data_IF_064865260815
#
_entry.id   IF_064865260815
#
_cell.length_a   1.000
_cell.length_b   1.000
_cell.length_c   1.000
_cell.angle_alpha   90.00
_cell.angle_beta   90.00
_cell.angle_gamma   90.00
#
_symmetry.space_group_name_H-M   'P 1'
#
loop_
_entity.id
_entity.type
_entity.pdbx_description
1 polymer ?
#
# COMPACT_ATOMS: atom_id res chain seq x y z
N UNK A 1 13.59 4.70 -1.66
CA UNK A 1 12.34 3.92 -1.58
C UNK A 1 12.46 2.86 0.11
N UNK A 2 13.42 1.93 -0.10
CA UNK A 2 13.57 1.42 1.05
C UNK A 2 14.46 2.10 2.23
N UNK A 3 15.11 3.04 1.67
CA UNK A 3 16.20 3.88 2.39
C UNK A 3 15.43 5.20 3.30
N UNK A 4 14.14 5.08 2.67
CA UNK A 4 13.41 6.47 3.28
C UNK A 4 12.23 6.18 3.80
N UNK A 5 11.86 5.02 3.70
CA UNK A 5 10.81 4.49 4.86
C UNK A 5 11.26 3.45 5.71
N UNK A 6 9.39 2.97 6.87
CA UNK A 6 10.54 1.75 7.52
C UNK A 6 10.54 0.63 7.38
N UNK A 7 10.19 0.08 6.63
CA UNK A 7 10.13 -0.98 5.52
C UNK A 7 11.21 -1.64 4.56
N UNK A 8 11.56 -2.75 5.08
CA UNK A 8 12.25 -3.30 4.60
C UNK A 8 12.40 -3.63 2.81
N UNK A 9 13.40 -3.86 2.26
CA UNK A 9 13.26 -4.06 0.63
C UNK A 9 12.34 -5.33 0.64
N UNK A 10 12.65 -6.45 1.48
CA UNK A 10 12.22 -7.65 0.99
C UNK A 10 10.45 -7.87 0.95
N UNK A 11 10.05 -7.07 2.12
CA UNK A 11 8.62 -6.48 2.23
C UNK A 11 7.97 -5.99 1.04
N UNK A 12 8.90 -5.02 0.67
CA UNK A 12 8.11 -3.92 -0.66
C UNK A 12 8.57 -4.36 -1.82
N UNK A 13 9.38 -5.51 -2.17
CA UNK A 13 9.23 -6.58 -3.39
C UNK A 13 8.69 -7.66 -3.19
N UNK A 14 7.79 -7.99 -1.82
CA UNK A 14 7.18 -8.99 -1.97
C UNK A 14 5.46 -8.66 -2.25
N UNK A 15 5.43 -6.88 -1.79
CA UNK A 15 3.89 -6.55 -2.83
C UNK A 15 4.44 -6.48 -3.89
N UNK A 16 5.43 -6.21 -4.55
CA UNK A 16 5.19 -5.86 -5.69
C UNK A 16 5.15 -6.89 -6.42
N UNK A 17 5.38 -8.13 -5.67
CA UNK A 17 5.16 -9.54 -6.39
C UNK A 17 3.30 -9.92 -6.73
N UNK A 18 2.99 -9.16 -5.39
CA UNK A 18 1.44 -10.11 -5.12
C UNK A 18 0.81 -8.93 -5.73
N UNK A 19 1.31 -7.52 -5.96
CA UNK A 19 0.62 -6.13 -7.28
C UNK A 19 0.49 -6.68 -8.55
N UNK A 20 1.79 -7.01 -9.48
CA UNK A 20 1.97 -7.20 -10.80
C UNK A 20 2.91 -8.39 -10.79
N UNK A 21 3.39 -9.19 -10.24
CA UNK A 21 4.61 -10.23 -10.60
C UNK A 21 5.62 -9.73 -11.14
N UNK A 22 5.79 -8.68 -10.72
CA UNK A 22 7.10 -7.93 -11.06
C UNK A 22 7.01 -7.10 -12.63
N UNK A 23 5.52 -7.37 -13.26
CA UNK A 23 5.71 -6.78 -14.22
C UNK A 23 5.67 -5.39 -14.25
N UNK A 24 6.36 -4.37 -14.92
CA UNK A 24 6.34 -2.86 -14.71
C UNK A 24 5.33 -2.43 -15.99
N UNK A 25 4.82 -3.30 -16.81
CA UNK A 25 3.64 -2.47 -17.74
C UNK A 25 1.89 -3.58 -17.48
N UNK A 26 2.54 -4.10 -16.26
CA UNK A 26 1.11 -4.53 -15.54
C UNK A 26 -0.10 -3.42 -15.62
N UNK A 27 -1.55 -3.58 -15.90
CA UNK A 27 -2.55 -2.84 -16.08
C UNK A 27 -3.94 -3.54 -16.07
N UNK A 28 -4.87 -2.85 -14.86
CA UNK A 28 -5.90 -3.59 -14.60
C UNK A 28 -6.86 -3.02 -15.52
N UNK A 29 -8.08 -3.74 -15.61
CA UNK A 29 -9.36 -3.19 -15.86
C UNK A 29 -9.91 -1.81 -15.19
N UNK A 30 -9.62 -2.15 -13.75
CA UNK A 30 -9.46 -0.52 -12.98
C UNK A 30 -9.09 0.34 -13.22
N UNK A 31 -8.00 0.58 -13.66
CA UNK A 31 -7.40 1.56 -14.10
C UNK A 31 -5.83 1.77 -13.34
N UNK A 32 -5.46 1.06 -12.06
CA UNK A 32 -4.66 0.68 -11.73
C UNK A 32 -3.28 -0.03 -12.48
N UNK A 33 -1.68 0.50 -12.67
CA UNK A 33 -0.91 0.40 -13.21
C UNK A 33 0.78 0.56 -13.20
N UNK A 34 1.52 -0.65 -13.19
CA UNK A 34 3.03 -0.55 -13.18
C UNK A 34 3.27 -1.81 -11.95
N UNK A 35 4.43 -1.23 -11.28
CA UNK A 35 4.67 -2.12 -10.78
C UNK A 35 4.22 -2.58 -9.16
N UNK A 36 3.74 -1.81 -8.51
CA UNK A 36 3.19 -1.25 -7.71
C UNK A 36 1.49 -1.07 -7.41
N UNK A 37 1.17 -1.30 -8.84
CA UNK A 37 -0.44 -1.00 -9.16
C UNK A 37 -1.33 -0.03 -8.56
N UNK A 38 -0.64 1.51 -8.46
CA UNK A 38 -1.04 2.90 -7.89
C UNK A 38 -2.05 3.06 -9.25
N UNK A 39 -3.15 3.74 -8.39
CA UNK A 39 -4.41 4.10 -8.92
C UNK A 39 -3.64 5.86 -9.56
N UNK A 40 -4.32 6.61 -10.46
CA UNK A 40 -3.89 7.62 -11.11
C UNK A 40 -3.78 8.83 -9.42
N UNK A 41 -4.63 8.80 -9.19
CA UNK A 41 -4.94 9.69 -7.81
C UNK A 41 -4.03 9.09 -6.69
N UNK A 42 -3.45 8.06 -6.37
CA UNK A 42 -2.40 7.63 -5.62
C UNK A 42 -1.23 8.29 -6.18
N UNK A 43 -0.87 8.00 -7.04
CA UNK A 43 0.42 8.12 -8.17
C UNK A 43 0.87 10.10 -8.07
N UNK A 44 -0.44 10.61 -8.58
CA UNK A 44 -0.09 11.81 -8.55
C UNK A 44 0.35 12.84 -6.98
N UNK A 45 -0.63 12.06 -6.25
CA UNK A 45 -0.47 12.15 -3.99
C UNK A 45 1.19 12.23 -3.76
N UNK A 46 1.67 10.81 -4.57
CA UNK A 46 3.10 10.72 -3.88
C UNK A 46 4.24 10.91 -5.11
N UNK A 47 3.35 11.97 -5.82
CA UNK A 47 4.61 12.31 -6.52
C UNK A 47 5.37 11.68 -8.00
N UNK A 48 4.34 10.33 -8.21
CA UNK A 48 4.65 9.35 -9.60
C UNK A 48 4.31 10.34 -10.31
N UNK A 49 5.38 10.32 -11.65
CA UNK A 49 4.49 11.13 -13.10
C UNK A 49 4.39 10.17 -14.05
N UNK A 50 5.06 9.30 -13.98
CA UNK A 50 4.70 7.87 -14.98
C UNK A 50 5.07 6.56 -13.84
N UNK A 51 3.67 6.12 -13.93
CA UNK A 51 3.27 4.61 -13.04
C UNK A 51 4.08 3.92 -13.74
N UNK A 52 4.61 3.71 -14.97
CA UNK A 52 5.07 2.67 -15.83
C UNK A 52 7.05 2.46 -15.48
N UNK A 53 7.39 3.54 -14.79
CA UNK A 53 8.07 3.76 -14.88
C UNK A 53 9.01 2.49 -13.32
N UNK A 54 9.55 2.09 -13.09
CA UNK A 54 9.72 0.90 -12.00
C UNK A 54 10.45 1.57 -10.84
N UNK A 55 10.78 2.28 -11.03
CA UNK A 55 11.96 2.78 -9.78
C UNK A 55 10.97 4.16 -8.80
N UNK A 56 10.02 4.91 -9.74
CA UNK A 56 8.95 5.79 -9.34
C UNK A 56 7.81 4.83 -9.11
N UNK A 57 7.35 3.76 -9.74
CA UNK A 57 6.07 2.77 -9.21
C UNK A 57 6.85 2.66 -7.59
N UNK A 58 7.85 1.98 -7.41
CA UNK A 58 8.05 1.00 -6.34
C UNK A 58 8.20 2.57 -5.08
N UNK A 59 8.78 3.72 -5.44
CA UNK A 59 8.66 4.71 -4.39
C UNK A 59 7.71 5.18 -4.19
N UNK A 60 6.73 5.19 -4.90
CA UNK A 60 5.34 6.26 -4.88
C UNK A 60 4.66 4.57 -4.30
N UNK A 61 4.78 3.24 -4.20
CA UNK A 61 3.97 2.49 -3.44
C UNK A 61 4.54 2.37 -1.88
N UNK A 62 5.88 2.47 -2.15
CA UNK A 62 6.63 2.62 -0.71
C UNK A 62 5.80 3.77 0.07
N UNK A 63 5.96 4.90 -0.29
CA UNK A 63 5.63 6.10 0.30
C UNK A 63 4.33 6.04 0.68
N UNK A 64 3.35 5.87 0.12
CA UNK A 64 1.57 5.56 -0.31
C UNK A 64 1.50 4.54 1.06
N UNK A 65 2.34 3.25 1.12
CA UNK A 65 2.32 2.59 2.23
C UNK A 65 2.75 3.06 3.59
N UNK A 66 3.63 3.89 3.64
CA UNK A 66 4.20 4.48 4.76
C UNK A 66 2.95 5.66 5.53
N UNK A 67 2.25 6.49 4.34
CA UNK A 67 0.94 7.17 4.98
C UNK A 67 0.13 6.29 5.85
N UNK A 68 -0.06 4.64 4.45
CA UNK A 68 -1.41 4.09 5.20
C UNK A 68 -0.76 3.85 7.10
N UNK A 69 0.48 3.36 6.73
CA UNK A 69 0.68 2.94 8.12
C UNK A 69 0.71 3.41 9.19
N UNK A 70 1.26 5.11 8.85
CA UNK A 70 0.81 6.43 9.60
C UNK A 70 -0.42 6.76 10.08
N UNK A 71 -1.88 6.29 9.08
CA UNK A 71 -3.06 6.00 9.71
C UNK A 71 -3.26 5.19 10.48
N UNK A 72 -2.93 4.63 10.58
CA UNK A 72 -3.29 3.09 11.18
C UNK A 72 -3.33 3.81 12.90
N UNK A 73 -4.70 3.61 13.33
CA UNK A 73 -4.39 4.07 14.85
C UNK A 73 -3.62 3.27 15.59
N UNK A 74 -3.52 3.85 16.91
CA UNK A 74 -2.18 4.28 17.92
C UNK A 74 -2.99 2.65 18.78
N UNK A 75 -3.74 2.04 18.87
CA UNK A 75 -4.42 1.32 19.01
C UNK A 75 -3.70 -0.19 19.12
N UNK A 76 -3.70 -0.01 17.63
CA UNK A 76 -2.96 -1.43 16.89
C UNK A 76 -1.19 -1.25 17.16
N UNK A 77 -1.03 -1.84 18.11
CA UNK A 77 0.45 -2.14 18.06
C UNK A 77 1.77 -2.79 17.22
N UNK A 78 2.80 -2.75 17.84
CA UNK A 78 3.69 -4.22 16.95
C UNK A 78 3.58 -4.27 15.29
N UNK A 79 3.78 -5.39 15.51
CA UNK A 79 3.42 -6.25 13.61
C UNK A 79 2.05 -6.11 13.10
N UNK A 80 1.22 -6.33 14.17
CA UNK A 80 -0.25 -5.48 13.71
C UNK A 80 -0.26 -4.69 12.74
N UNK A 81 0.60 -3.67 13.31
CA UNK A 81 0.01 -1.93 12.41
C UNK A 81 0.41 -2.15 10.65
N UNK A 82 1.61 -2.98 10.72
CA UNK A 82 2.27 -3.34 9.41
C UNK A 82 0.70 -3.97 8.56
N UNK A 83 0.70 -5.24 9.12
CA UNK A 83 -0.21 -5.81 8.48
C UNK A 83 -1.72 -4.96 8.33
N UNK A 84 -2.26 -4.04 9.36
CA UNK A 84 -3.20 -3.21 8.88
C UNK A 84 -3.22 -2.08 7.59
N UNK A 85 -1.79 -1.89 7.90
CA UNK A 85 -1.13 -1.09 6.33
C UNK A 85 -1.56 -1.66 4.99
N UNK A 86 -0.90 -2.89 5.26
CA UNK A 86 -1.09 -3.46 4.12
C UNK A 86 -2.38 -4.19 3.27
N UNK A 87 -3.82 -4.70 4.73
CA UNK A 87 -4.54 -3.94 4.21
C UNK A 87 -5.29 -3.39 3.26
N UNK A 88 -5.18 -2.03 4.31
CA UNK A 88 -5.56 -0.69 3.28
C UNK A 88 -4.87 -0.60 2.39
N UNK A 89 -3.69 -1.12 1.62
CA UNK A 89 -3.49 -0.51 0.50
C UNK A 89 -4.14 -1.14 -0.46
N UNK A 90 -4.25 -2.61 0.04
CA UNK A 90 -5.99 -3.09 -0.79
C UNK A 90 -6.95 -2.89 -1.12
N UNK A 91 -7.65 -2.96 0.15
CA UNK A 91 -8.89 -2.13 0.18
C UNK A 91 -9.12 -1.04 0.76
N UNK A 92 -8.65 -0.27 1.02
CA UNK A 92 -8.63 0.93 1.03
C UNK A 92 -8.72 1.19 2.71
N UNK A 93 -8.62 2.25 3.68
CA UNK A 93 -8.54 2.66 5.00
C UNK A 93 -10.05 2.58 5.34
N UNK A 94 -10.70 3.07 4.87
CA UNK A 94 -12.41 3.31 5.28
C UNK A 94 -13.25 2.13 5.19
N UNK A 95 -12.40 0.73 4.58
CA UNK A 95 -13.08 -0.48 4.74
C UNK A 95 -12.40 -1.38 5.92
N UNK A 96 -10.85 -0.96 5.88
CA UNK A 96 -10.40 -1.17 7.30
C UNK A 96 -11.19 -0.75 8.56
N UNK A 97 -11.56 0.32 8.72
CA UNK A 97 -12.39 0.84 9.78
C UNK A 97 -13.53 0.30 9.82
N UNK A 98 -14.23 0.07 9.07
CA UNK A 98 -15.97 -0.88 9.03
C UNK A 98 -15.15 -1.78 9.18
N UNK A 99 -14.34 -2.61 8.95
CA UNK A 99 -14.41 -4.08 9.74
C UNK A 99 -13.83 -4.07 11.08
N UNK A 100 -12.84 -2.96 11.34
CA UNK A 100 -12.37 -2.81 13.12
C UNK A 100 -13.70 -2.83 13.72
N UNK A 101 -14.58 -2.13 13.52
CA UNK A 101 -15.52 -1.35 14.33
C UNK A 101 -16.60 -2.94 14.41
N UNK A 102 -17.06 -3.69 13.28
CA UNK A 102 -17.43 -5.06 13.23
C UNK A 102 -16.56 -5.80 14.22
N UNK A 103 -15.65 -6.02 14.40
CA UNK A 103 -14.87 -6.88 15.21
C UNK A 103 -15.01 -6.31 16.65
N UNK A 104 -14.87 -5.45 17.16
CA UNK A 104 -15.01 -4.56 18.19
C UNK A 104 -16.90 -4.90 18.74
N UNK A 105 -17.96 -4.93 17.36
CA UNK A 105 -19.10 -5.15 17.81
C UNK A 105 -18.99 -6.48 18.42
N UNK A 106 -18.52 -7.66 17.98
CA UNK A 106 -18.79 -9.15 17.82
C UNK A 106 -17.95 -9.46 19.41
N UNK A 107 -17.25 -8.22 19.71
CA UNK A 107 -16.17 -8.72 20.73
C UNK A 107 -14.40 -9.14 20.67
N UNK A 108 -14.08 -9.15 19.70
CA UNK A 108 -13.00 -9.09 19.22
C UNK A 108 -11.90 -8.05 19.06
#
# INVERSE_FOLDING_TARGET
AAADTPFSWTLLAAQAYQESHWDPDARSATGVRGLMMLTLSTAERVGVENRLDPRQSVAGGAIYLADLYERVPDAVQGEGRLWFALAAYNVGMGHVYDARALAERRGL
#
